data_IF_454058667796
#
_entry.id   IF_454058667796
#
_cell.length_a   1.000
_cell.length_b   1.000
_cell.length_c   1.000
_cell.angle_alpha   90.00
_cell.angle_beta   90.00
_cell.angle_gamma   90.00
#
_symmetry.space_group_name_H-M   'P 1'
#
loop_
_entity.id
_entity.type
_entity.pdbx_description
1 polymer ?
#
# COMPACT_ATOMS: atom_id res chain seq x y z
N UNK A 1 -22.81 9.02 1.16
CA UNK A 1 -21.91 8.30 1.08
C UNK A 1 -21.91 6.95 1.71
N UNK A 2 -22.85 6.73 2.72
CA UNK A 2 -22.81 5.43 2.99
C UNK A 2 -23.25 4.10 1.69
N UNK A 3 -23.84 4.94 0.77
CA UNK A 3 -24.21 3.76 -0.67
C UNK A 3 -23.39 4.05 -1.47
N UNK A 4 -22.10 5.32 -1.62
CA UNK A 4 -21.27 4.66 -2.25
C UNK A 4 -19.94 3.81 -1.52
N UNK A 5 -19.64 3.90 0.02
CA UNK A 5 -18.97 2.72 0.42
C UNK A 5 -19.58 1.26 0.33
N UNK A 6 -20.90 1.43 0.58
CA UNK A 6 -21.25 -0.20 0.16
C UNK A 6 -21.38 -0.86 -1.73
N UNK A 7 -21.09 0.25 -2.68
CA UNK A 7 -20.60 0.25 -3.97
C UNK A 7 -19.38 -0.19 -3.98
N UNK A 8 -18.36 0.63 -3.58
CA UNK A 8 -17.09 -0.02 -3.45
C UNK A 8 -16.60 -1.14 -2.52
N UNK A 9 -17.38 -1.55 -1.46
CA UNK A 9 -17.13 -2.57 -0.87
C UNK A 9 -17.43 -4.10 -1.53
N UNK A 10 -18.94 -3.76 -2.31
CA UNK A 10 -19.49 -4.83 -3.69
C UNK A 10 -17.80 -5.04 -4.82
N UNK A 11 -18.02 -4.35 -5.38
CA UNK A 11 -16.85 -4.09 -6.28
C UNK A 11 -15.16 -4.58 -5.97
N UNK A 12 -15.12 -4.17 -4.37
CA UNK A 12 -13.84 -4.73 -3.83
C UNK A 12 -14.48 -6.32 -3.67
N UNK A 13 -15.27 -7.17 -3.34
CA UNK A 13 -15.65 -8.39 -2.76
C UNK A 13 -15.16 -8.35 -1.65
N UNK A 14 -15.54 -7.69 -0.90
CA UNK A 14 -15.91 -7.31 0.59
C UNK A 14 -16.49 -8.55 1.03
N UNK A 15 -17.64 -8.99 0.87
CA UNK A 15 -17.69 -9.99 1.41
C UNK A 15 -17.50 -11.62 1.40
N UNK A 16 -15.87 -11.59 1.04
CA UNK A 16 -15.03 -12.87 1.10
C UNK A 16 -13.93 -12.58 1.85
N UNK A 17 -13.76 -11.54 2.80
CA UNK A 17 -13.42 -10.97 4.47
C UNK A 17 -14.73 -11.94 5.35
N UNK A 18 -13.23 -12.89 5.80
CA UNK A 18 -14.28 -13.52 6.77
C UNK A 18 -13.22 -13.63 8.56
N UNK A 19 -12.25 -12.48 8.82
CA UNK A 19 -12.14 -11.74 9.28
C UNK A 19 -12.10 -10.32 10.02
N UNK A 20 -13.25 -9.88 10.51
CA UNK A 20 -13.44 -8.67 10.80
C UNK A 20 -14.53 -8.29 9.82
N UNK A 21 -15.33 -6.99 10.34
CA UNK A 21 -16.03 -6.35 9.03
C UNK A 21 -15.53 -5.05 8.24
N UNK A 22 -15.42 -4.96 7.08
CA UNK A 22 -14.89 -4.37 6.12
C UNK A 22 -15.70 -3.16 6.08
N UNK A 23 -14.85 -1.66 6.26
CA UNK A 23 -15.37 -0.47 5.98
C UNK A 23 -14.54 0.01 5.45
N UNK A 24 -15.16 1.53 5.11
CA UNK A 24 -14.78 2.36 4.43
C UNK A 24 -15.09 3.81 4.99
N UNK A 25 -14.26 4.87 4.24
CA UNK A 25 -14.58 6.50 4.25
C UNK A 25 -14.51 7.10 3.03
N UNK A 26 -15.33 7.84 2.98
CA UNK A 26 -14.72 9.26 1.92
C UNK A 26 -14.22 10.64 2.30
N UNK A 27 -13.27 10.23 1.50
CA UNK A 27 -12.11 11.61 2.21
C UNK A 27 -12.61 12.46 0.67
N UNK A 28 -11.34 13.54 0.74
CA UNK A 28 -11.63 14.81 0.16
C UNK A 28 -10.76 14.76 -1.27
N UNK A 29 -10.32 13.78 -1.24
CA UNK A 29 -9.69 13.79 -2.56
C UNK A 29 -8.61 12.38 -2.33
N UNK A 30 -7.45 11.65 -3.12
CA UNK A 30 -7.01 10.66 -3.63
C UNK A 30 -5.86 10.98 -2.91
N UNK A 31 -4.87 11.90 -2.60
CA UNK A 31 -3.81 12.16 -1.53
C UNK A 31 -4.25 12.15 -0.35
N UNK A 32 -5.58 12.40 0.44
CA UNK A 32 -6.39 12.31 1.64
C UNK A 32 -6.08 10.97 1.83
N UNK A 33 -7.13 10.11 0.58
CA UNK A 33 -7.14 8.64 0.85
C UNK A 33 -5.80 7.85 1.45
N UNK A 34 -4.82 8.06 0.98
CA UNK A 34 -3.48 7.97 0.65
C UNK A 34 -3.13 8.28 1.86
N UNK A 35 -3.20 9.03 2.85
CA UNK A 35 -2.46 9.29 4.02
C UNK A 35 -3.01 8.81 4.78
N UNK A 36 -4.78 8.53 4.74
CA UNK A 36 -5.69 7.94 5.70
C UNK A 36 -4.97 6.74 5.92
N UNK A 37 -4.64 6.06 4.38
CA UNK A 37 -4.38 4.05 4.64
C UNK A 37 -3.12 4.36 5.07
N UNK A 38 -1.64 5.00 4.90
CA UNK A 38 -0.70 5.19 5.65
C UNK A 38 -0.72 5.52 7.07
N UNK A 39 -2.22 6.04 7.82
CA UNK A 39 -1.79 6.32 9.06
C UNK A 39 -2.55 5.44 9.43
N UNK A 40 -3.71 4.40 9.21
CA UNK A 40 -4.07 3.37 9.41
C UNK A 40 -2.78 2.22 9.55
N UNK A 41 -2.31 2.00 8.85
CA UNK A 41 -1.09 0.93 8.44
C UNK A 41 -0.51 1.26 9.81
N UNK A 42 0.07 2.25 10.22
CA UNK A 42 1.07 2.88 10.72
C UNK A 42 0.47 2.56 12.43
N UNK A 43 -0.92 3.30 12.92
CA UNK A 43 -1.04 2.83 14.14
C UNK A 43 -1.67 1.64 14.20
N UNK A 44 -1.85 0.27 13.72
CA UNK A 44 -2.10 -0.90 13.63
C UNK A 44 -0.86 -1.68 13.58
N UNK A 45 0.04 -1.72 12.91
CA UNK A 45 1.29 -1.69 13.25
C UNK A 45 2.25 -1.49 14.40
N UNK A 46 2.11 0.02 14.86
CA UNK A 46 2.49 0.18 16.31
C UNK A 46 1.85 -0.42 17.06
N UNK A 47 0.46 -0.79 17.13
CA UNK A 47 -0.70 -1.29 17.77
C UNK A 47 -1.03 -2.96 17.96
N UNK A 48 -0.34 -3.61 17.13
CA UNK A 48 -0.16 -4.89 17.46
C UNK A 48 0.95 -5.72 16.62
N UNK A 49 1.79 -5.11 16.55
CA UNK A 49 3.35 -5.86 16.27
C UNK A 49 4.48 -4.99 17.30
N UNK A 50 3.97 -3.45 17.77
CA UNK A 50 5.03 -3.15 18.42
C UNK A 50 5.99 -2.39 17.78
N UNK A 51 5.54 -2.05 16.68
CA UNK A 51 6.58 -1.18 15.69
C UNK A 51 6.82 0.32 16.21
N UNK A 52 7.87 0.57 16.27
CA UNK A 52 7.89 2.00 16.84
C UNK A 52 8.57 2.63 15.19
N UNK A 53 9.53 2.10 14.87
CA UNK A 53 10.47 2.71 13.66
C UNK A 53 10.19 1.58 12.20
N UNK A 54 8.48 2.54 11.97
CA UNK A 54 7.80 1.61 10.65
C UNK A 54 8.44 1.86 8.88
N UNK A 55 8.51 1.49 8.39
CA UNK A 55 9.24 1.38 6.91
C UNK A 55 7.55 0.90 5.80
N UNK A 56 7.98 1.56 4.57
CA UNK A 56 7.04 1.28 4.15
C UNK A 56 7.69 0.97 2.55
N UNK A 57 7.47 0.47 1.90
CA UNK A 57 8.08 0.20 0.50
C UNK A 57 6.90 0.54 -1.09
N UNK A 58 7.66 1.23 -1.57
CA UNK A 58 7.01 1.61 -2.89
C UNK A 58 7.93 1.73 -4.14
N UNK A 59 7.06 1.07 -5.76
CA UNK A 59 7.64 1.47 -6.60
C UNK A 59 8.40 2.73 -6.44
N UNK A 60 9.37 3.27 -7.06
CA UNK A 60 9.70 4.94 -8.20
C UNK A 60 8.80 5.37 -8.57
N UNK A 61 8.20 4.43 -9.49
CA UNK A 61 6.88 4.91 -10.66
C UNK A 61 5.49 5.21 -9.61
N UNK A 62 5.49 4.96 -8.14
CA UNK A 62 4.31 4.68 -7.32
C UNK A 62 4.01 6.17 -6.70
N UNK A 63 2.95 6.92 -6.64
CA UNK A 63 2.33 8.04 -6.56
C UNK A 63 2.58 8.86 -5.31
N UNK A 64 3.16 10.35 -5.75
CA UNK A 64 4.42 10.45 -4.87
C UNK A 64 3.39 11.18 -3.39
N UNK A 65 2.34 10.65 -3.37
CA UNK A 65 1.15 11.20 -2.05
C UNK A 65 1.24 10.05 -0.51
N UNK A 66 2.15 9.00 -1.37
CA UNK A 66 2.81 8.14 -0.24
C UNK A 66 4.17 8.54 -0.19
N UNK A 67 4.86 9.39 -0.41
CA UNK A 67 6.21 9.80 0.21
C UNK A 67 5.73 11.14 0.83
N UNK A 68 4.99 12.00 0.66
CA UNK A 68 4.20 12.72 1.72
C UNK A 68 3.76 12.52 2.96
N UNK A 69 2.85 11.19 2.84
CA UNK A 69 2.44 10.56 3.90
C UNK A 69 3.47 10.12 4.62
N UNK A 70 4.52 9.46 4.33
CA UNK A 70 5.52 8.93 4.89
C UNK A 70 6.84 9.78 5.62
N UNK A 71 6.57 11.00 5.04
CA UNK A 71 7.09 12.40 5.63
C UNK A 71 6.52 12.59 6.95
N UNK A 72 5.04 13.04 6.31
CA UNK A 72 4.08 13.18 7.25
C UNK A 72 4.22 12.39 8.91
N UNK A 73 4.35 11.08 8.93
CA UNK A 73 4.27 10.39 9.69
C UNK A 73 5.24 9.66 10.21
N UNK A 74 6.81 9.67 10.13
CA UNK A 74 7.95 9.42 10.54
C UNK A 74 8.22 8.03 10.29
N UNK A 75 7.39 7.96 8.86
CA UNK A 75 7.74 6.63 7.83
C UNK A 75 8.61 6.50 7.07
N UNK A 76 10.04 5.64 7.51
CA UNK A 76 10.75 5.69 5.97
C UNK A 76 10.15 4.98 5.03
N UNK A 77 10.65 5.71 3.99
CA UNK A 77 10.05 5.47 2.72
C UNK A 77 11.35 4.27 1.86
N UNK A 78 11.22 3.18 1.10
CA UNK A 78 11.80 2.50 0.67
C UNK A 78 11.43 2.42 -0.99
N UNK A 79 12.23 3.16 -1.59
CA UNK A 79 11.73 2.79 -3.28
C UNK A 79 12.35 1.71 -4.07
N UNK A 80 11.42 0.61 -4.29
CA UNK A 80 11.91 -0.20 -5.40
C UNK A 80 12.62 0.49 -7.02
N UNK A 81 13.72 -0.27 -7.28
CA UNK A 81 13.42 0.43 -8.46
C UNK A 81 13.10 -0.61 -9.59
N UNK A 82 12.46 -0.09 -10.99
CA UNK A 82 11.58 -0.47 -11.63
C UNK A 82 12.42 -1.40 -13.18
N UNK A 83 12.05 -2.05 -13.91
CA UNK A 83 12.42 -2.59 -14.94
C UNK A 83 12.24 -1.22 -16.29
N UNK A 84 13.76 -0.63 -16.78
CA UNK A 84 13.61 -0.14 -17.52
C UNK A 84 12.69 -0.40 -18.99
N UNK A 85 12.16 -1.36 -18.80
CA UNK A 85 11.62 -1.91 -20.61
C UNK A 85 10.08 -2.10 -20.17
N UNK A 86 9.89 -2.17 -19.05
CA UNK A 86 8.60 -2.71 -18.79
C UNK A 86 7.91 -1.68 -17.51
N UNK A 87 8.79 -0.65 -17.14
CA UNK A 87 8.45 0.27 -15.96
C UNK A 87 7.70 -0.62 -15.02
N UNK A 88 7.78 -1.77 -14.50
CA UNK A 88 7.02 -2.38 -13.41
C UNK A 88 7.83 -2.55 -12.25
N UNK A 89 7.36 -2.36 -10.79
CA UNK A 89 8.06 -3.04 -9.86
C UNK A 89 9.13 -4.02 -9.73
N UNK A 90 10.04 -4.08 -9.47
CA UNK A 90 11.15 -4.95 -9.23
C UNK A 90 10.66 -6.03 -7.98
N UNK A 91 10.00 -6.87 -8.12
CA UNK A 91 9.21 -8.03 -7.15
C UNK A 91 10.49 -8.23 -6.14
N UNK A 92 11.82 -9.06 -6.71
CA UNK A 92 12.78 -9.89 -6.16
C UNK A 92 13.42 -8.91 -5.15
N UNK A 93 13.35 -7.01 -5.95
CA UNK A 93 14.23 -6.13 -4.76
C UNK A 93 12.62 -5.99 -3.84
N UNK A 94 11.99 -5.87 -3.95
CA UNK A 94 10.91 -5.86 -2.66
C UNK A 94 10.95 -6.78 -1.90
N UNK A 95 11.07 -8.12 -2.56
CA UNK A 95 11.08 -9.46 -1.25
C UNK A 95 12.52 -8.90 -0.29
N UNK A 96 13.45 -8.68 -0.94
CA UNK A 96 14.59 -8.68 -0.34
C UNK A 96 14.92 -7.49 0.86
N UNK A 97 13.94 -6.62 0.13
CA UNK A 97 14.07 -5.09 1.08
C UNK A 97 12.99 -4.70 2.22
N UNK A 98 12.30 -6.46 2.54
CA UNK A 98 11.38 -6.33 3.60
C UNK A 98 11.90 -7.36 5.01
N UNK A 99 11.78 -6.62 5.49
CA UNK A 99 12.37 -6.64 7.39
C UNK A 99 10.67 -6.40 7.92
N UNK A 100 11.64 -6.69 9.45
CA UNK A 100 10.33 -6.67 11.06
C UNK A 100 9.85 -5.72 10.61
N UNK A 101 9.96 -4.00 10.50
CA UNK A 101 9.82 -3.00 10.62
C UNK A 101 8.70 -2.60 9.23
N UNK A 102 8.80 -3.63 8.33
CA UNK A 102 7.75 -2.98 7.16
C UNK A 102 6.41 -3.32 7.54
N UNK A 103 5.57 -2.06 7.18
CA UNK A 103 4.42 -2.10 7.30
C UNK A 103 3.33 -2.26 5.79
N UNK A 104 3.84 -2.33 5.24
CA UNK A 104 2.97 -2.31 3.90
C UNK A 104 3.97 -2.11 2.65
N UNK A 105 3.52 -3.36 1.69
CA UNK A 105 4.20 -2.49 0.21
C UNK A 105 2.98 -2.39 -0.32
N UNK A 106 3.60 -1.51 -1.73
CA UNK A 106 2.36 -0.84 -2.44
C UNK A 106 2.99 -1.32 -4.34
N UNK A 107 1.89 -1.48 -4.48
CA UNK A 107 2.14 -1.69 -6.04
C UNK A 107 0.54 -0.44 -7.07
N UNK A 108 0.83 -0.46 -8.16
CA UNK A 108 0.11 0.72 -9.04
C UNK A 108 -0.66 -0.35 -10.15
N UNK A 109 -1.88 -0.21 -10.11
CA UNK A 109 -3.06 -0.80 -11.15
C UNK A 109 -3.89 0.08 -11.75
N UNK A 110 -3.20 1.42 -12.84
CA UNK A 110 -1.81 1.21 -13.07
C UNK A 110 -1.06 2.22 -12.68
N UNK A 111 0.15 2.37 -12.45
CA UNK A 111 1.04 3.86 -12.63
C UNK A 111 0.66 4.83 -13.12
N UNK A 112 0.44 5.91 -12.39
CA UNK A 112 0.43 6.88 -13.39
C UNK A 112 1.29 7.56 -14.69
N UNK A 113 2.79 7.42 -14.47
CA UNK A 113 3.98 7.98 -15.36
C UNK A 113 3.98 7.06 -16.28
N UNK A 114 3.52 5.65 -16.40
CA UNK A 114 3.64 4.84 -17.70
C UNK A 114 2.23 4.68 -17.90
N UNK A 115 1.27 4.15 -16.94
CA UNK A 115 0.10 3.67 -17.83
C UNK A 115 0.67 2.08 -17.43
N UNK A 116 1.38 1.90 -16.62
CA UNK A 116 1.95 0.08 -16.41
C UNK A 116 1.06 -0.48 -15.63
N UNK A 117 0.83 -1.25 -15.20
CA UNK A 117 0.15 -2.33 -13.97
C UNK A 117 1.25 -3.09 -13.68
N UNK A 118 1.63 -2.47 -11.90
CA UNK A 118 2.52 -3.28 -11.39
C UNK A 118 2.02 -5.44 -11.46
N UNK A 119 3.54 -6.10 -11.10
CA UNK A 119 3.11 -7.17 -11.03
C UNK A 119 2.25 -7.39 -9.52
N UNK A 120 0.94 -7.08 -9.14
CA UNK A 120 0.20 -6.92 -8.62
C UNK A 120 -0.06 -8.40 -7.66
N UNK A 121 -0.42 -9.21 -8.87
CA UNK A 121 -0.42 -11.22 -7.50
C UNK A 121 1.01 -11.53 -7.21
N UNK A 122 2.15 -10.93 -7.69
CA UNK A 122 3.40 -11.28 -7.03
C UNK A 122 3.85 -10.75 -5.65
N UNK A 123 3.06 -9.11 -6.33
CA UNK A 123 3.55 -8.19 -4.94
C UNK A 123 2.71 -9.05 -3.47
N UNK A 124 1.52 -9.38 -3.99
CA UNK A 124 0.87 -9.66 -2.76
C UNK A 124 0.69 -11.47 -2.59
N UNK A 125 1.63 -11.96 -2.87
CA UNK A 125 2.25 -13.10 -2.98
C UNK A 125 3.09 -12.97 -1.31
N UNK A 126 3.97 -12.08 -2.31
CA UNK A 126 5.26 -11.34 -1.11
C UNK A 126 4.74 -11.02 0.27
N UNK A 127 4.08 -10.10 -0.11
CA UNK A 127 2.88 -9.91 1.42
C UNK A 127 2.21 -10.83 2.15
N UNK A 128 1.94 -11.76 1.84
CA UNK A 128 1.45 -12.84 2.01
C UNK A 128 2.43 -13.73 2.99
N UNK A 129 3.80 -14.20 2.32
CA UNK A 129 4.78 -15.03 2.88
C UNK A 129 5.20 -14.05 3.77
N UNK A 130 5.69 -12.94 3.77
CA UNK A 130 5.90 -12.49 4.93
C UNK A 130 5.25 -11.60 6.17
N UNK A 131 4.40 -11.85 5.89
CA UNK A 131 2.91 -11.29 7.25
C UNK A 131 2.83 -9.96 7.60
#
# INVERSE_FOLDING_TARGET
EGEVIAMALDLMHAEAVTDGEPVGMVTTGGTGSIIHALLAYREHAAKHRGITRPNFIKPETGHPAFDKGCHLFGIELRKAPIDPKTAQADVDWVADNIDENTIAIMGSACNYGYGTVDPIPELGQVASERG
#
